data_IF_306015894826
#
_entry.id   IF_306015894826
#
_cell.length_a   1.000
_cell.length_b   1.000
_cell.length_c   1.000
_cell.angle_alpha   90.00
_cell.angle_beta   90.00
_cell.angle_gamma   90.00
#
_symmetry.space_group_name_H-M   'P 1'
#
loop_
_entity.id
_entity.type
_entity.pdbx_description
1 polymer ?
#
# COMPACT_ATOMS: atom_id res chain seq x y z
N UNK A 1 -9.79 -21.23 -0.62
CA UNK A 1 -9.24 -20.83 -1.72
C UNK A 1 -9.74 -20.30 -3.04
N UNK A 2 -11.42 -21.25 -3.34
CA UNK A 2 -12.27 -20.15 -4.07
C UNK A 2 -12.40 -18.82 -4.32
N UNK A 3 -12.59 -18.60 -3.11
CA UNK A 3 -13.08 -17.24 -2.46
C UNK A 3 -11.85 -16.23 -3.39
N UNK A 4 -10.83 -16.90 -2.77
CA UNK A 4 -9.20 -15.94 -3.08
C UNK A 4 -9.08 -15.80 -4.69
N UNK A 5 -9.94 -16.76 -5.66
CA UNK A 5 -10.20 -16.63 -7.13
C UNK A 5 -10.99 -15.22 -7.51
N UNK A 6 -12.08 -15.16 -6.29
CA UNK A 6 -12.54 -13.66 -7.17
C UNK A 6 -11.67 -12.48 -6.54
N UNK A 7 -12.34 -11.31 -7.64
CA UNK A 7 -11.52 -9.65 -7.43
C UNK A 7 -11.87 -9.76 -5.52
N UNK A 8 -12.71 -9.60 -4.96
CA UNK A 8 -12.90 -9.34 -3.79
C UNK A 8 -12.34 -9.76 -2.86
N UNK A 9 -12.02 -11.54 -3.12
CA UNK A 9 -10.90 -12.35 -2.06
C UNK A 9 -9.74 -11.80 -2.62
N UNK A 10 -9.43 -11.61 -3.74
CA UNK A 10 -7.91 -10.70 -3.86
C UNK A 10 -7.59 -9.37 -3.42
N UNK A 11 -9.17 -8.54 -3.33
CA UNK A 11 -8.85 -7.36 -2.66
C UNK A 11 -8.85 -7.60 -1.25
N UNK A 12 -8.67 -8.66 -0.61
CA UNK A 12 -8.60 -8.96 1.13
C UNK A 12 -7.02 -9.21 1.27
N UNK A 13 -6.40 -9.33 0.04
CA UNK A 13 -5.17 -9.69 0.33
C UNK A 13 -4.10 -8.59 -0.11
N UNK A 14 -4.62 -7.94 -0.80
CA UNK A 14 -4.20 -6.25 -0.39
C UNK A 14 -3.52 -5.36 0.49
N UNK A 15 -3.15 -5.04 1.01
CA UNK A 15 -2.67 -4.25 2.68
C UNK A 15 -3.43 -3.08 2.58
N UNK A 16 -4.34 -2.85 3.74
CA UNK A 16 -5.14 -2.09 4.76
C UNK A 16 -4.37 -0.90 4.33
N UNK A 17 -4.94 0.73 4.53
CA UNK A 17 -4.64 1.55 4.98
C UNK A 17 -3.78 1.69 6.09
N UNK A 18 -3.93 0.96 6.91
CA UNK A 18 -3.81 0.83 8.56
C UNK A 18 -2.61 0.19 8.59
N UNK A 19 -2.33 -1.06 7.85
CA UNK A 19 -1.28 -1.80 7.77
C UNK A 19 0.20 -0.90 6.99
N UNK A 20 0.00 -0.03 5.93
CA UNK A 20 0.25 0.48 5.08
C UNK A 20 1.08 2.23 5.81
N UNK A 21 0.29 2.58 6.68
CA UNK A 21 0.28 4.10 7.14
C UNK A 21 1.14 3.35 8.81
N UNK A 22 1.17 2.47 9.45
CA UNK A 22 2.30 1.80 10.19
C UNK A 22 3.62 2.01 9.48
N UNK A 23 3.37 0.46 8.78
CA UNK A 23 4.93 0.06 8.08
C UNK A 23 5.56 2.41 7.37
N UNK A 24 4.77 2.77 6.97
CA UNK A 24 5.06 4.14 6.79
C UNK A 24 6.26 4.67 8.06
N UNK A 25 5.08 5.09 8.80
CA UNK A 25 5.84 5.10 10.04
C UNK A 25 6.63 5.08 10.75
N UNK A 26 6.83 3.49 10.65
CA UNK A 26 8.32 2.94 11.51
C UNK A 26 9.56 3.14 10.26
N UNK A 27 9.11 3.08 9.20
CA UNK A 27 9.78 3.70 7.86
C UNK A 27 10.37 5.19 7.82
N UNK A 28 9.82 6.07 8.79
CA UNK A 28 9.82 7.30 8.76
C UNK A 28 10.88 7.55 10.02
N UNK A 29 10.91 6.61 11.02
CA UNK A 29 11.61 6.66 12.07
C UNK A 29 12.73 6.00 11.65
N UNK A 30 13.01 5.18 11.20
CA UNK A 30 14.06 4.25 10.79
C UNK A 30 14.98 4.73 10.13
N UNK A 31 14.22 5.40 8.94
CA UNK A 31 15.26 5.99 7.78
C UNK A 31 15.31 7.62 7.55
N UNK A 32 14.27 8.35 8.49
CA UNK A 32 14.34 9.90 8.51
C UNK A 32 14.76 10.23 7.54
N UNK A 33 15.46 11.28 7.56
CA UNK A 33 15.74 12.25 6.05
C UNK A 33 16.47 11.09 5.12
N UNK A 34 16.59 9.67 4.96
CA UNK A 34 17.19 8.99 4.09
C UNK A 34 15.64 8.63 3.23
N UNK A 35 14.53 8.22 3.70
CA UNK A 35 13.63 7.70 2.77
C UNK A 35 13.15 8.49 1.76
N UNK A 36 13.21 8.27 0.74
CA UNK A 36 13.26 8.91 -1.12
C UNK A 36 11.73 8.70 -1.31
N UNK A 37 11.45 7.28 -1.61
CA UNK A 37 10.24 6.44 -2.22
C UNK A 37 9.83 6.02 -1.22
N UNK A 38 8.63 5.33 -1.55
CA UNK A 38 7.40 4.92 -0.69
C UNK A 38 6.82 4.31 -2.17
N UNK A 39 6.25 3.14 -1.86
CA UNK A 39 5.59 2.25 -3.54
C UNK A 39 5.67 0.70 -2.43
N UNK A 40 4.81 -0.17 -3.23
CA UNK A 40 4.95 -1.78 -3.44
C UNK A 40 5.91 -2.60 -3.57
N UNK A 41 6.71 -3.28 -2.97
CA UNK A 41 8.11 -4.14 -3.01
C UNK A 41 8.19 -4.52 -4.41
N UNK A 42 7.07 -5.20 -4.88
CA UNK A 42 7.22 -5.91 -6.20
C UNK A 42 6.50 -4.96 -7.41
N UNK A 43 6.72 -5.68 -8.23
CA UNK A 43 5.77 -4.93 -9.93
C UNK A 43 4.58 -5.79 -9.77
N UNK A 44 3.76 -5.13 -9.80
CA UNK A 44 2.28 -5.09 -10.16
C UNK A 44 1.34 -6.32 -10.98
N UNK A 45 2.46 -7.05 -11.57
CA UNK A 45 1.72 -8.14 -13.08
C UNK A 45 1.72 -9.26 -12.00
N UNK A 46 1.92 -9.69 -10.94
CA UNK A 46 1.84 -10.55 -9.36
C UNK A 46 0.06 -10.37 -9.73
N UNK A 47 -0.38 -8.96 -9.85
CA UNK A 47 -2.05 -9.66 -9.63
C UNK A 47 -2.38 -9.72 -10.97
N UNK A 48 -3.67 -11.03 -11.11
CA UNK A 48 -4.82 -11.04 -12.26
C UNK A 48 -5.39 -9.70 -12.86
N UNK A 49 -5.80 -9.01 -11.61
CA UNK A 49 -7.00 -7.76 -11.40
C UNK A 49 -6.11 -6.49 -11.69
N UNK A 50 -6.18 -5.83 -12.65
CA UNK A 50 -5.85 -4.30 -12.87
C UNK A 50 -6.50 -3.80 -11.89
N UNK A 51 -8.21 -4.22 -11.21
CA UNK A 51 -8.73 -3.24 -10.49
C UNK A 51 -8.20 -3.48 -8.88
N UNK A 52 -6.91 -4.49 -8.37
CA UNK A 52 -7.05 -5.01 -7.39
C UNK A 52 -5.25 -4.23 -7.33
N UNK A 53 -4.63 -4.02 -8.56
CA UNK A 53 -3.34 -3.27 -8.67
C UNK A 53 -3.56 -2.12 -8.35
N UNK A 54 -4.33 -1.49 -8.84
CA UNK A 54 -5.10 -0.15 -8.67
C UNK A 54 -5.29 0.22 -7.53
N UNK A 55 -6.13 -0.52 -6.93
CA UNK A 55 -6.69 -0.30 -5.36
C UNK A 55 -5.55 -0.60 -4.29
N UNK A 56 -4.21 -1.29 -4.71
CA UNK A 56 -3.52 -0.95 -4.01
C UNK A 56 -2.22 0.58 -3.86
N UNK A 57 -2.43 0.71 -4.87
CA UNK A 57 -1.84 2.25 -5.60
C UNK A 57 -2.58 3.01 -4.48
N UNK A 58 -3.70 2.98 -4.80
CA UNK A 58 -4.82 4.37 -4.24
C UNK A 58 -4.77 4.12 -3.06
N UNK A 59 -4.70 2.95 -2.14
CA UNK A 59 -4.29 3.52 -0.97
C UNK A 59 -3.42 3.76 -0.25
N UNK A 60 -1.81 3.18 -0.92
CA UNK A 60 -0.81 4.04 -0.98
C UNK A 60 -0.74 5.08 -1.08
N UNK A 61 -1.24 5.67 -1.93
CA UNK A 61 -1.27 6.99 -2.54
C UNK A 61 -2.04 7.92 -1.39
N UNK A 62 -3.24 7.48 -0.93
CA UNK A 62 -3.76 8.18 -0.08
C UNK A 62 -3.11 8.26 1.63
N UNK A 63 -2.83 6.99 1.94
CA UNK A 63 -1.80 7.06 2.91
C UNK A 63 -0.87 8.21 3.34
N UNK A 64 0.38 8.04 2.20
CA UNK A 64 1.02 8.79 1.90
C UNK A 64 0.87 10.54 1.99
N UNK A 65 -0.31 10.83 1.49
CA UNK A 65 -1.25 12.20 1.36
C UNK A 65 -1.29 12.56 3.10
N UNK A 66 -2.15 11.62 3.66
CA UNK A 66 -2.23 11.98 4.98
C UNK A 66 -1.34 12.40 5.77
N UNK A 67 -0.68 11.09 5.81
CA UNK A 67 0.93 11.36 6.46
C UNK A 67 1.26 12.76 6.10
N UNK A 68 1.80 13.30 5.48
CA UNK A 68 2.17 14.56 4.68
C UNK A 68 1.61 15.27 5.31
N UNK A 69 0.21 15.60 5.19
CA UNK A 69 -0.60 16.42 5.93
C UNK A 69 -0.36 16.68 7.35
N UNK A 70 -0.48 15.62 8.29
CA UNK A 70 -0.55 15.63 9.93
C UNK A 70 1.30 15.77 9.96
N UNK A 71 2.00 16.09 9.16
CA UNK A 71 3.72 16.25 9.33
C UNK A 71 4.04 17.63 9.17
N UNK A 72 3.04 18.36 8.30
CA UNK A 72 3.18 19.62 8.41
C UNK A 72 2.23 20.40 9.57
#
# INVERSE_FOLDING_TARGET
WEYLKTTEGMMSLIASKERIKKNLLDALELYKERLRFIGPDCGLGGWPSQQVASELLHRTSEVIKEVKLNLN
#
